data_IF_231356733023
#
_entry.id   IF_231356733023
#
_cell.length_a   1.000
_cell.length_b   1.000
_cell.length_c   1.000
_cell.angle_alpha   90.00
_cell.angle_beta   90.00
_cell.angle_gamma   90.00
#
_symmetry.space_group_name_H-M   'P 1'
#
loop_
_entity.id
_entity.type
_entity.pdbx_description
1 polymer ?
#
# COMPACT_ATOMS: atom_id res chain seq x y z
N UNK A 1 7.40 66.91 -40.43
CA UNK A 1 6.77 65.49 -40.58
C UNK A 1 7.45 64.36 -39.93
N UNK A 2 8.83 64.18 -40.17
CA UNK A 2 9.75 63.12 -39.94
C UNK A 2 10.05 63.13 -38.63
N UNK A 3 10.20 64.02 -37.95
CA UNK A 3 10.54 64.38 -36.25
C UNK A 3 9.57 63.41 -35.49
N UNK A 4 8.23 63.57 -36.14
CA UNK A 4 6.84 63.18 -35.76
C UNK A 4 7.38 61.42 -35.88
N UNK A 5 7.44 60.88 -36.96
CA UNK A 5 7.38 59.38 -37.17
C UNK A 5 8.68 59.02 -36.69
N UNK A 6 9.87 59.69 -36.23
CA UNK A 6 10.78 58.97 -35.59
C UNK A 6 10.31 59.10 -33.80
N UNK A 7 9.68 59.82 -33.22
CA UNK A 7 8.97 59.94 -32.22
C UNK A 7 7.84 58.62 -31.60
N UNK A 8 6.94 58.54 -32.69
CA UNK A 8 6.34 57.18 -32.69
C UNK A 8 6.94 56.06 -32.81
N UNK A 9 8.09 56.30 -33.66
CA UNK A 9 8.67 54.77 -33.78
C UNK A 9 9.49 54.11 -32.73
N UNK A 10 10.17 55.44 -31.71
CA UNK A 10 10.72 55.26 -30.39
C UNK A 10 9.65 54.76 -29.36
N UNK A 11 8.68 55.25 -29.50
CA UNK A 11 7.40 54.95 -28.14
C UNK A 11 6.37 53.27 -28.49
N UNK A 12 6.71 52.69 -29.97
CA UNK A 12 6.75 51.84 -30.44
C UNK A 12 7.28 50.61 -29.92
N UNK A 13 8.68 50.91 -29.86
CA UNK A 13 9.89 50.41 -29.49
C UNK A 13 9.72 49.97 -28.06
N UNK A 14 9.58 51.09 -27.22
CA UNK A 14 9.59 51.35 -26.02
C UNK A 14 8.77 50.32 -25.52
N UNK A 15 7.69 50.18 -25.90
CA UNK A 15 6.35 49.36 -25.81
C UNK A 15 6.48 47.60 -25.90
N UNK A 16 7.53 47.38 -26.83
CA UNK A 16 7.56 46.16 -26.87
C UNK A 16 8.63 45.48 -26.13
N UNK A 17 9.57 46.45 -25.63
CA UNK A 17 10.13 46.21 -24.16
C UNK A 17 9.29 45.64 -23.07
N UNK A 18 8.45 46.46 -23.21
CA UNK A 18 7.69 46.60 -21.82
C UNK A 18 6.80 45.22 -21.45
N UNK A 19 6.79 44.63 -22.68
CA UNK A 19 5.72 43.23 -22.92
C UNK A 19 6.59 41.44 -22.34
N UNK A 20 8.06 42.28 -22.16
CA UNK A 20 8.77 40.84 -21.87
C UNK A 20 8.90 40.93 -20.37
N UNK A 21 8.61 42.01 -19.85
CA UNK A 21 8.67 42.30 -18.07
C UNK A 21 7.43 41.76 -17.45
N UNK A 22 6.37 41.12 -17.76
CA UNK A 22 5.29 40.48 -17.13
C UNK A 22 5.92 39.22 -16.45
N UNK A 23 6.91 38.75 -16.04
CA UNK A 23 6.93 37.78 -15.00
C UNK A 23 5.51 37.70 -14.01
N UNK A 24 4.64 37.09 -14.26
CA UNK A 24 3.50 36.70 -12.67
C UNK A 24 4.27 36.28 -11.82
N UNK A 25 4.00 37.09 -11.03
CA UNK A 25 4.48 36.85 -9.19
C UNK A 25 4.26 35.38 -9.34
N UNK A 26 5.53 34.77 -8.73
CA UNK A 26 5.37 33.54 -8.51
C UNK A 26 4.63 33.13 -7.21
N UNK A 27 3.44 32.62 -7.71
CA UNK A 27 2.57 32.16 -6.42
C UNK A 27 3.07 30.98 -5.85
N UNK A 28 3.71 31.32 -4.85
CA UNK A 28 4.21 29.96 -4.19
C UNK A 28 2.95 29.26 -3.39
N UNK A 29 1.66 29.40 -3.77
CA UNK A 29 0.40 28.92 -3.00
C UNK A 29 -0.49 28.60 -4.01
N UNK A 30 -0.38 27.31 -4.55
CA UNK A 30 -0.80 26.22 -5.49
C UNK A 30 -1.44 25.41 -4.34
N UNK A 31 -2.69 25.45 -3.78
CA UNK A 31 -2.89 24.10 -2.74
C UNK A 31 -3.96 23.40 -3.75
N UNK A 32 -2.43 22.99 -4.62
CA UNK A 32 -2.83 21.63 -5.55
C UNK A 32 -2.10 20.55 -4.69
N UNK A 33 -2.49 19.71 -3.97
CA UNK A 33 -1.63 18.44 -3.38
C UNK A 33 -0.66 18.28 -3.69
N UNK A 34 0.95 18.75 -3.31
CA UNK A 34 2.17 19.17 -3.31
C UNK A 34 2.81 17.80 -3.54
N UNK A 35 2.08 16.91 -2.73
CA UNK A 35 2.93 15.62 -2.15
C UNK A 35 2.27 14.50 -2.85
N UNK A 36 2.55 13.24 -2.99
CA UNK A 36 2.27 12.22 -3.30
C UNK A 36 1.73 11.80 -2.51
N UNK A 37 1.28 12.05 -0.67
CA UNK A 37 0.96 11.49 -0.17
C UNK A 37 -0.71 12.12 0.19
N UNK A 38 -0.79 13.71 -0.32
CA UNK A 38 -1.75 14.16 -0.15
C UNK A 38 -2.76 13.82 -1.64
N UNK A 39 -2.13 13.55 -2.48
CA UNK A 39 -2.66 13.51 -3.96
C UNK A 39 -3.73 11.48 -3.84
N UNK A 40 -2.68 11.23 -2.50
CA UNK A 40 -2.80 9.54 -2.92
C UNK A 40 -3.31 9.15 -1.42
N UNK A 41 -3.91 9.82 -0.68
CA UNK A 41 -4.05 9.19 0.88
C UNK A 41 -4.36 7.99 1.19
N UNK A 42 -4.36 7.90 2.05
CA UNK A 42 -4.15 6.46 2.88
C UNK A 42 -5.88 6.62 3.14
N UNK A 43 -6.42 5.62 2.97
CA UNK A 43 -8.00 5.70 3.58
C UNK A 43 -8.43 3.72 4.26
N UNK A 44 -8.87 4.34 5.65
CA UNK A 44 -8.92 2.73 5.45
C UNK A 44 -10.39 2.41 5.66
N UNK A 45 -10.79 1.10 5.42
CA UNK A 45 -12.46 0.25 4.67
C UNK A 45 -12.40 -0.92 5.34
N UNK A 46 -12.95 -1.20 5.80
CA UNK A 46 -13.68 -2.78 6.04
C UNK A 46 -13.75 -3.29 4.91
N UNK A 47 -12.94 -4.21 4.62
CA UNK A 47 -13.09 -5.15 3.36
C UNK A 47 -13.04 -6.39 3.81
N UNK A 48 -13.55 -7.44 2.69
CA UNK A 48 -13.38 -8.57 2.69
C UNK A 48 -11.42 -8.98 1.97
N UNK A 49 -11.43 -9.86 2.95
CA UNK A 49 -10.56 -10.87 2.72
C UNK A 49 -10.96 -11.95 2.45
N UNK A 50 -10.69 -12.58 1.34
CA UNK A 50 -10.65 -14.04 0.80
C UNK A 50 -9.62 -14.94 0.58
N UNK A 51 -9.93 -16.25 0.61
CA UNK A 51 -8.74 -17.26 0.10
C UNK A 51 -9.90 -18.57 -0.01
N UNK A 52 -9.43 -18.89 -1.62
CA UNK A 52 -10.20 -19.42 -2.28
C UNK A 52 -8.74 -21.24 -2.20
N UNK A 53 -9.75 -22.33 -1.60
CA UNK A 53 -9.40 -23.75 -1.70
C UNK A 53 -9.47 -24.15 -2.61
N UNK A 54 -8.75 -24.70 -3.29
CA UNK A 54 -9.06 -25.68 -4.15
C UNK A 54 -9.16 -27.47 -4.37
N UNK A 55 -10.79 -28.19 -4.16
CA UNK A 55 -10.92 -29.25 -4.12
C UNK A 55 -10.10 -30.27 -5.26
N UNK A 56 -9.53 -30.72 -4.37
CA UNK A 56 -8.52 -31.89 -5.44
C UNK A 56 -9.17 -33.05 -4.90
N UNK A 57 -8.87 -34.18 -6.28
CA UNK A 57 -8.97 -35.45 -6.07
C UNK A 57 -10.20 -35.75 -5.16
N UNK A 58 -10.18 -36.24 -4.05
CA UNK A 58 -11.40 -37.33 -3.49
C UNK A 58 -12.04 -35.99 -2.04
N UNK A 59 -11.17 -34.98 -2.55
CA UNK A 59 -11.54 -34.06 -1.02
C UNK A 59 -10.86 -34.00 -0.38
N UNK A 60 -9.69 -33.52 -0.76
CA UNK A 60 -8.22 -33.50 0.47
C UNK A 60 -7.71 -31.89 0.21
N UNK A 61 -7.09 -31.41 0.79
CA UNK A 61 -6.71 -30.38 1.32
C UNK A 61 -4.52 -30.45 1.31
N UNK A 62 -4.33 -30.24 0.07
CA UNK A 62 -2.68 -30.21 0.09
C UNK A 62 -2.02 -29.68 0.89
N UNK A 63 -0.87 -29.98 1.06
CA UNK A 63 0.10 -29.51 2.79
C UNK A 63 0.08 -27.85 2.28
N UNK A 64 0.24 -27.45 0.99
CA UNK A 64 0.60 -25.34 0.85
C UNK A 64 -1.05 -25.22 0.84
N UNK A 65 -1.99 -25.81 0.60
CA UNK A 65 -3.15 -24.88 0.90
C UNK A 65 -3.84 -25.15 2.51
N UNK A 66 -3.33 -26.67 3.24
CA UNK A 66 -3.74 -26.54 4.43
C UNK A 66 -2.55 -25.78 5.11
N UNK A 67 -1.24 -25.35 4.70
CA UNK A 67 -0.57 -24.08 5.49
C UNK A 67 -1.50 -22.92 5.12
N UNK A 68 -1.80 -22.59 4.14
CA UNK A 68 -2.72 -21.13 3.61
C UNK A 68 -3.64 -21.08 4.56
N UNK A 69 -4.44 -22.06 4.55
CA UNK A 69 -5.43 -22.01 5.32
C UNK A 69 -5.44 -21.64 6.98
N UNK A 70 -4.20 -22.17 7.80
CA UNK A 70 -3.67 -21.98 8.88
C UNK A 70 -3.13 -20.62 8.77
N UNK A 71 -2.62 -20.16 7.87
CA UNK A 71 -2.28 -18.67 8.34
C UNK A 71 -3.77 -17.90 8.00
N UNK A 72 -4.53 -18.11 7.51
CA UNK A 72 -5.70 -17.11 7.10
C UNK A 72 -6.05 -17.41 8.32
N UNK A 73 -6.49 -18.44 8.96
CA UNK A 73 -6.98 -18.72 10.06
C UNK A 73 -6.86 -17.86 11.33
N UNK A 74 -4.90 -17.87 11.50
CA UNK A 74 -4.38 -17.03 12.48
C UNK A 74 -4.78 -15.60 12.38
N UNK A 75 -4.78 -15.05 10.71
CA UNK A 75 -5.18 -13.84 10.20
C UNK A 75 -6.82 -13.35 10.74
N UNK A 76 -7.23 -14.40 10.83
CA UNK A 76 -8.94 -14.11 11.70
C UNK A 76 -9.34 -13.89 12.74
N UNK A 77 -8.29 -14.70 13.61
CA UNK A 77 -8.30 -14.24 15.00
C UNK A 77 -7.35 -13.55 15.26
N UNK A 78 -6.18 -12.89 14.81
CA UNK A 78 -5.86 -11.49 14.90
C UNK A 78 -6.49 -10.30 14.57
N UNK A 79 -7.21 -10.17 13.44
CA UNK A 79 -7.78 -8.80 12.81
C UNK A 79 -8.90 -9.12 12.10
N UNK A 80 -9.50 -10.49 12.65
CA UNK A 80 -11.04 -10.56 11.92
C UNK A 80 -11.90 -9.93 12.59
N UNK A 81 -12.82 -9.34 11.87
CA UNK A 81 -14.07 -8.56 12.21
C UNK A 81 -15.63 -9.78 11.57
N UNK A 82 -16.35 -10.15 12.80
CA UNK A 82 -17.35 -10.60 12.34
C UNK A 82 -17.69 -12.22 12.06
N UNK A 83 -18.03 -12.87 11.62
CA UNK A 83 -18.34 -14.46 11.24
C UNK A 83 -17.09 -14.86 9.97
N UNK A 84 -16.32 -15.79 10.17
CA UNK A 84 -16.12 -16.73 8.92
C UNK A 84 -16.99 -17.22 8.32
N UNK A 85 -16.92 -16.58 6.63
CA UNK A 85 -17.82 -17.32 6.08
C UNK A 85 -16.63 -18.53 5.14
N UNK A 86 -17.81 -19.95 5.19
CA UNK A 86 -17.28 -20.96 4.16
C UNK A 86 -18.55 -20.43 2.98
N UNK A 87 -18.17 -20.16 2.01
CA UNK A 87 -18.49 -20.48 1.17
C UNK A 87 -18.60 -21.86 -0.27
N UNK A 88 -19.42 -22.50 -0.14
CA UNK A 88 -19.24 -23.77 -0.85
C UNK A 88 -20.07 -23.84 -2.48
N UNK A 89 -19.19 -24.56 -3.56
CA UNK A 89 -19.49 -24.41 -4.46
C UNK A 89 -20.88 -25.48 -4.49
N UNK A 90 -21.66 -25.10 -5.62
CA UNK A 90 -22.95 -26.32 -6.00
C UNK A 90 -23.10 -25.77 -7.45
N UNK A 91 -23.85 -27.20 -7.72
CA UNK A 91 -23.69 -27.01 -9.32
C UNK A 91 -23.98 -28.81 -9.44
N UNK A 92 -24.69 -29.17 -10.63
CA UNK A 92 -24.97 -30.54 -11.52
C UNK A 92 -23.63 -31.00 -11.82
N UNK A 93 -22.85 -30.24 -11.76
CA UNK A 93 -21.05 -30.44 -12.19
C UNK A 93 -20.06 -30.24 -11.27
N UNK A 94 -20.66 -30.14 -10.21
CA UNK A 94 -19.45 -29.85 -8.75
C UNK A 94 -19.38 -31.45 -8.18
N UNK A 95 -18.77 -31.36 -7.89
CA UNK A 95 -17.80 -33.03 -7.16
C UNK A 95 -18.45 -32.52 -5.98
N UNK A 96 -19.62 -32.55 -5.51
CA UNK A 96 -20.05 -32.41 -4.04
C UNK A 96 -19.94 -33.09 -3.07
N UNK A 97 -19.65 -34.71 -3.63
CA UNK A 97 -18.63 -35.41 -2.75
C UNK A 97 -17.43 -34.92 -1.54
N UNK A 98 -16.76 -34.74 -2.54
CA UNK A 98 -14.95 -33.82 -2.87
C UNK A 98 -15.07 -32.91 -2.03
N UNK A 99 -16.06 -31.83 -2.16
CA UNK A 99 -16.10 -30.41 -1.83
C UNK A 99 -17.03 -30.20 -0.08
N UNK A 100 -18.09 -31.76 0.09
CA UNK A 100 -18.07 -31.68 1.10
C UNK A 100 -16.68 -32.13 2.27
N UNK A 101 -16.01 -33.15 1.97
CA UNK A 101 -14.98 -33.50 2.42
C UNK A 101 -13.91 -32.51 3.11
N UNK A 102 -13.76 -31.46 2.08
CA UNK A 102 -12.99 -30.57 1.99
C UNK A 102 -13.24 -29.64 2.58
N UNK A 103 -14.53 -29.20 2.42
CA UNK A 103 -15.28 -28.35 3.90
C UNK A 103 -15.29 -29.08 5.23
N UNK A 104 -15.82 -30.06 5.55
CA UNK A 104 -15.32 -30.54 7.09
C UNK A 104 -13.96 -30.47 7.56
N UNK A 105 -12.85 -30.81 6.74
CA UNK A 105 -11.35 -30.68 6.74
C UNK A 105 -11.45 -29.12 6.97
N UNK A 106 -11.48 -28.01 6.45
CA UNK A 106 -11.59 -26.62 6.24
C UNK A 106 -12.01 -26.32 8.43
N UNK A 107 -13.53 -26.74 8.24
CA UNK A 107 -14.00 -26.67 9.61
C UNK A 107 -13.22 -27.24 10.28
N UNK A 108 -12.57 -28.15 10.13
CA UNK A 108 -11.85 -29.32 11.68
C UNK A 108 -10.71 -28.29 11.91
N UNK A 109 -10.16 -27.36 10.96
CA UNK A 109 -9.10 -26.69 11.42
C UNK A 109 -9.79 -25.20 12.00
N UNK A 110 -10.44 -25.19 11.05
CA UNK A 110 -10.94 -23.89 11.96
C UNK A 110 -10.86 -23.77 13.64
N UNK A 111 -11.96 -24.95 13.57
CA UNK A 111 -12.35 -25.49 15.47
C UNK A 111 -10.44 -25.45 15.94
N UNK A 112 -9.97 -26.02 15.63
CA UNK A 112 -8.64 -26.13 16.02
C UNK A 112 -7.52 -24.76 16.54
N UNK A 113 -7.80 -23.96 15.17
CA UNK A 113 -7.55 -22.81 15.82
C UNK A 113 -8.07 -22.30 16.37
N UNK A 114 -9.50 -22.44 16.97
CA UNK A 114 -9.83 -21.55 17.90
C UNK A 114 -10.86 -20.33 17.73
N UNK A 115 -11.51 -20.95 15.91
CA UNK A 115 -12.61 -20.35 15.71
C UNK A 115 -14.07 -21.10 16.42
N UNK A 116 -14.03 -20.24 16.93
CA UNK A 116 -16.12 -20.85 17.67
C UNK A 116 -16.86 -21.49 16.35
N UNK A 117 -17.25 -22.30 17.04
CA UNK A 117 -18.54 -22.63 16.08
C UNK A 117 -19.75 -21.98 15.93
N UNK A 118 -19.99 -20.99 16.66
CA UNK A 118 -20.97 -20.12 16.20
C UNK A 118 -20.39 -18.84 15.63
N UNK A 119 -19.24 -18.82 15.41
CA UNK A 119 -18.38 -17.63 14.31
C UNK A 119 -18.39 -18.23 13.06
N UNK A 120 -18.54 -19.41 12.64
CA UNK A 120 -18.42 -20.37 11.08
C UNK A 120 -19.70 -20.20 10.68
N UNK A 121 -20.28 -19.18 9.31
CA UNK A 121 -21.36 -19.41 8.74
C UNK A 121 -21.32 -20.64 7.19
N UNK A 122 -21.44 -21.30 6.65
CA UNK A 122 -21.83 -22.07 5.67
C UNK A 122 -22.59 -21.49 5.09
N UNK A 123 -22.01 -21.09 3.78
CA UNK A 123 -23.56 -20.62 2.98
C UNK A 123 -22.82 -21.16 1.19
N UNK A 124 -24.15 -21.84 0.19
CA UNK A 124 -23.72 -22.10 -0.96
C UNK A 124 -23.74 -21.10 -2.22
N UNK A 125 -23.06 -20.79 -3.23
CA UNK A 125 -22.87 -20.19 -3.94
C UNK A 125 -22.73 -21.25 -5.60
N UNK A 126 -23.74 -20.61 -6.22
CA UNK A 126 -23.80 -21.08 -8.07
C UNK A 126 -22.67 -21.31 -8.68
N UNK A 127 -22.30 -22.24 -9.03
CA UNK A 127 -21.22 -22.55 -10.28
C UNK A 127 -22.18 -21.88 -11.69
N UNK A 128 -21.29 -20.99 -12.39
CA UNK A 128 -22.51 -20.97 -13.60
C UNK A 128 -21.47 -21.56 -14.58
N UNK A 129 -20.42 -21.48 -14.33
CA UNK A 129 -19.05 -22.39 -15.98
C UNK A 129 -18.67 -23.10 -14.60
N UNK A 130 -18.82 -24.52 -15.67
CA UNK A 130 -18.08 -25.35 -15.20
C UNK A 130 -16.44 -25.42 -15.74
N UNK A 131 -16.52 -24.76 -16.61
CA UNK A 131 -14.50 -24.54 -17.23
C UNK A 131 -14.13 -23.72 -16.38
N UNK A 132 -14.74 -23.03 -15.34
CA UNK A 132 -13.59 -22.17 -14.27
C UNK A 132 -13.87 -23.32 -13.27
N UNK A 133 -12.33 -22.88 -12.62
CA UNK A 133 -12.37 -23.84 -11.34
C UNK A 133 -13.64 -22.99 -10.24
N UNK A 134 -13.82 -24.33 -9.39
CA UNK A 134 -15.33 -24.43 -8.07
C UNK A 134 -14.64 -24.41 -6.99
N UNK A 135 -13.63 -23.50 -6.43
CA UNK A 135 -13.31 -23.75 -4.79
C UNK A 135 -13.93 -23.87 -4.19
N UNK A 136 -13.79 -23.94 -2.49
CA UNK A 136 -14.22 -23.73 -1.64
C UNK A 136 -13.50 -22.34 -0.94
N UNK A 137 -14.49 -21.23 -0.89
CA UNK A 137 -14.13 -20.11 -0.50
C UNK A 137 -14.12 -19.49 0.70
N UNK A 138 -13.11 -19.20 1.56
CA UNK A 138 -13.28 -18.66 3.05
C UNK A 138 -13.09 -17.24 2.93
N UNK A 139 -13.68 -16.52 3.60
CA UNK A 139 -14.27 -15.31 3.81
C UNK A 139 -14.43 -14.65 5.06
N UNK A 140 -13.56 -13.38 5.59
CA UNK A 140 -14.25 -12.45 6.78
C UNK A 140 -14.12 -11.29 6.27
N UNK A 141 -14.63 -10.13 7.36
CA UNK A 141 -14.18 -8.78 7.04
C UNK A 141 -13.21 -8.14 7.81
N UNK A 142 -11.63 -7.56 7.47
CA UNK A 142 -11.26 -6.84 7.84
C UNK A 142 -10.95 -5.73 7.93
N UNK A 143 -10.41 -4.25 8.87
CA UNK A 143 -9.92 -3.49 8.04
C UNK A 143 -8.85 -3.49 7.19
N UNK A 144 -8.64 -2.81 6.09
CA UNK A 144 -7.56 -3.06 5.10
C UNK A 144 -7.38 -1.53 4.72
N UNK A 145 -6.35 -0.86 4.49
CA UNK A 145 -5.92 0.53 3.72
C UNK A 145 -6.08 -0.07 2.69
N UNK A 146 -6.70 1.38 1.84
CA UNK A 146 -6.13 1.56 -0.12
C UNK A 146 -6.10 3.13 -0.05
N UNK A 147 -6.11 3.63 -1.40
CA UNK A 147 -5.67 4.65 -1.96
C UNK A 147 -7.20 5.14 -2.14
N UNK A 148 -7.22 6.64 -1.50
CA UNK A 148 -8.94 7.31 -1.53
C UNK A 148 -9.65 6.65 -3.05
N UNK A 149 -8.85 7.28 -3.90
CA UNK A 149 -9.26 7.32 -5.32
C UNK A 149 -8.49 6.24 -5.95
N UNK A 150 -8.68 5.91 -7.54
CA UNK A 150 -8.37 5.12 -8.63
C UNK A 150 -6.86 5.40 -8.88
N UNK A 151 -5.75 4.39 -8.91
CA UNK A 151 -4.93 4.83 -9.69
C UNK A 151 -4.93 4.46 -11.14
N UNK A 152 -4.08 5.44 -12.14
CA UNK A 152 -4.27 5.32 -13.61
C UNK A 152 -5.13 6.34 -14.32
N UNK A 153 -5.40 7.41 -13.60
CA UNK A 153 -5.97 8.92 -13.81
C UNK A 153 -4.80 9.80 -14.52
N UNK A 154 -4.42 10.39 -16.09
CA UNK A 154 -4.06 11.24 -16.75
C UNK A 154 -4.28 12.19 -17.10
N UNK A 155 -4.71 13.04 -16.29
CA UNK A 155 -5.13 15.02 -16.73
C UNK A 155 -4.63 15.03 -17.56
N UNK A 156 -3.05 14.91 -17.79
CA UNK A 156 -1.70 15.32 -18.45
C UNK A 156 -1.26 14.33 -18.85
N UNK A 157 -1.08 14.73 -20.59
CA UNK A 157 0.33 13.87 -21.15
C UNK A 157 1.51 14.12 -20.41
N UNK A 158 2.05 13.01 -20.44
CA UNK A 158 3.51 12.97 -19.58
C UNK A 158 4.52 13.08 -20.91
N UNK A 159 3.86 12.97 -22.16
CA UNK A 159 5.13 13.78 -23.10
C UNK A 159 4.64 15.30 -23.19
N UNK A 160 5.41 15.93 -23.52
CA UNK A 160 6.01 17.06 -24.04
C UNK A 160 4.20 17.85 -25.09
N UNK A 161 3.29 18.22 -24.03
CA UNK A 161 2.43 18.82 -25.03
C UNK A 161 1.78 20.27 -24.44
N UNK A 162 2.57 20.41 -23.72
CA UNK A 162 2.07 21.74 -22.95
C UNK A 162 3.14 22.30 -22.16
N UNK A 163 4.35 23.14 -22.57
CA UNK A 163 5.25 23.78 -22.19
C UNK A 163 5.26 24.36 -20.54
N UNK A 164 3.99 25.05 -20.46
CA UNK A 164 3.68 25.65 -19.44
C UNK A 164 3.49 24.27 -18.09
N UNK A 165 3.12 23.38 -18.68
CA UNK A 165 3.26 22.34 -17.70
C UNK A 165 4.11 21.52 -17.79
N UNK A 166 4.66 21.42 -18.85
CA UNK A 166 5.32 20.25 -18.75
C UNK A 166 7.22 20.74 -18.07
N UNK A 167 7.70 21.79 -18.25
CA UNK A 167 8.97 22.62 -17.85
C UNK A 167 8.93 23.16 -16.79
N UNK A 168 7.53 22.69 -15.64
CA UNK A 168 7.29 22.81 -13.96
C UNK A 168 8.62 21.70 -13.43
N UNK A 169 9.06 21.65 -12.87
CA UNK A 169 10.01 21.10 -11.66
C UNK A 169 8.63 20.41 -10.13
N UNK A 170 7.59 19.50 -11.13
CA UNK A 170 6.82 19.04 -10.33
C UNK A 170 6.48 17.71 -10.48
N UNK A 171 5.98 17.04 -10.04
CA UNK A 171 5.51 15.21 -9.98
C UNK A 171 4.50 15.21 -10.56
N UNK A 172 4.29 14.56 -11.60
CA UNK A 172 2.86 13.89 -12.68
C UNK A 172 1.77 13.62 -11.36
N UNK A 173 0.50 13.84 -11.93
CA UNK A 173 -0.39 13.57 -11.35
C UNK A 173 -0.32 11.88 -10.47
N UNK A 174 -0.18 10.64 -11.15
CA UNK A 174 -0.14 9.52 -10.45
C UNK A 174 1.07 9.00 -9.72
N UNK A 175 2.13 10.02 -10.02
CA UNK A 175 3.18 9.83 -9.27
C UNK A 175 2.82 9.20 -7.88
N UNK A 176 3.54 8.29 -7.23
CA UNK A 176 3.52 7.75 -6.21
C UNK A 176 2.46 6.66 -6.37
N UNK A 177 1.23 6.87 -6.84
CA UNK A 177 -0.03 6.43 -6.87
C UNK A 177 0.43 4.77 -6.58
N UNK A 178 0.70 4.13 -7.70
CA UNK A 178 1.29 2.34 -7.50
C UNK A 178 1.96 2.22 -5.91
N UNK A 179 2.92 2.79 -5.35
CA UNK A 179 4.22 3.06 -4.93
C UNK A 179 2.79 2.84 -3.04
N UNK A 180 2.01 3.50 -2.96
CA UNK A 180 1.07 3.87 -2.20
C UNK A 180 0.07 2.78 -2.26
N UNK A 181 -0.59 1.93 -3.15
CA UNK A 181 -1.76 1.20 -3.18
C UNK A 181 -0.49 0.25 -2.78
N UNK A 182 0.34 -0.29 -3.48
CA UNK A 182 1.80 -1.49 -2.98
C UNK A 182 1.90 -1.96 -1.58
N UNK A 183 1.92 -0.24 -0.81
CA UNK A 183 2.10 -0.62 0.62
C UNK A 183 1.07 -0.46 1.29
N UNK A 184 -0.35 -0.10 1.40
CA UNK A 184 -1.46 -0.25 1.63
C UNK A 184 -1.62 -2.07 1.35
N UNK A 185 -1.58 -2.65 0.57
CA UNK A 185 -1.38 -3.92 0.38
C UNK A 185 -0.88 -5.22 1.08
N UNK A 186 0.39 -5.01 1.23
CA UNK A 186 1.36 -5.20 2.19
C UNK A 186 1.47 -5.08 3.84
N UNK A 187 0.74 -3.75 4.22
CA UNK A 187 0.60 -3.38 5.74
C UNK A 187 0.20 -4.15 6.47
N UNK A 188 0.71 -4.64 7.25
CA UNK A 188 0.38 -5.63 8.76
C UNK A 188 -0.90 -4.86 9.15
N UNK A 189 -0.71 -3.89 9.84
CA UNK A 189 -1.48 -2.64 10.29
C UNK A 189 -1.89 -1.93 9.92
N UNK A 190 -3.00 -1.98 9.67
CA UNK A 190 -3.71 -0.58 8.27
C UNK A 190 -3.39 0.72 9.63
N UNK A 191 -3.67 0.58 10.49
CA UNK A 191 -3.72 1.85 11.46
C UNK A 191 -2.75 2.63 11.33
N UNK A 192 -1.35 2.02 11.71
CA UNK A 192 -0.07 2.42 11.32
C UNK A 192 0.13 3.40 10.01
N UNK A 193 -0.71 3.44 9.32
CA UNK A 193 -0.37 4.54 8.02
C UNK A 193 -1.51 6.01 8.14
N UNK A 194 -2.51 5.62 9.40
CA UNK A 194 -3.16 6.48 9.33
C UNK A 194 -2.48 7.76 10.97
N UNK A 195 -2.09 6.38 11.95
CA UNK A 195 -1.12 7.47 13.12
C UNK A 195 -0.41 6.40 13.62
N UNK A 196 0.54 7.24 14.30
CA UNK A 196 1.80 6.42 15.00
C UNK A 196 1.07 5.32 16.33
N UNK A 197 1.96 4.62 16.40
CA UNK A 197 1.93 3.72 17.91
C UNK A 197 2.10 5.03 18.52
N UNK A 198 1.44 4.44 20.01
CA UNK A 198 2.03 5.35 21.11
C UNK A 198 3.04 5.31 21.56
N UNK A 199 4.11 6.27 21.81
CA UNK A 199 5.73 5.81 22.00
C UNK A 199 5.62 5.01 23.80
N UNK A 200 6.27 4.30 24.08
CA UNK A 200 6.59 3.74 25.27
C UNK A 200 7.15 4.52 25.80
N UNK A 201 7.37 4.37 27.73
CA UNK A 201 8.14 4.90 28.40
C UNK A 201 9.27 4.91 28.18
N UNK A 202 9.61 6.02 28.10
CA UNK A 202 11.25 6.90 28.38
C UNK A 202 12.08 5.66 28.80
N UNK A 203 13.66 5.03 27.98
CA UNK A 203 13.71 4.40 28.61
C UNK A 203 15.29 5.58 29.23
N UNK A 204 15.31 5.48 31.01
CA UNK A 204 15.71 6.56 31.47
C UNK A 204 17.19 6.39 32.02
N UNK A 205 17.54 5.10 31.82
CA UNK A 205 19.09 4.45 31.87
C UNK A 205 19.71 4.85 30.65
N UNK A 206 19.32 4.47 29.88
CA UNK A 206 19.72 5.08 27.99
C UNK A 206 20.13 6.53 27.94
N UNK A 207 19.19 7.19 28.32
CA UNK A 207 18.91 8.68 28.07
C UNK A 207 19.89 9.45 28.97
N UNK A 208 19.97 8.92 30.83
CA UNK A 208 20.65 9.69 31.35
C UNK A 208 22.08 9.30 31.50
N UNK A 209 22.65 8.12 30.54
CA UNK A 209 24.07 7.48 29.99
C UNK A 209 24.33 8.36 28.92
N UNK A 210 23.37 8.59 27.80
CA UNK A 210 23.72 9.35 26.98
C UNK A 210 23.38 11.06 27.13
N UNK A 211 22.91 12.06 27.86
CA UNK A 211 23.34 13.08 28.39
C UNK A 211 24.86 12.78 29.23
N UNK A 212 24.55 12.21 29.93
CA UNK A 212 25.92 12.34 30.70
C UNK A 212 27.26 12.11 29.97
N UNK A 213 27.25 10.95 28.72
CA UNK A 213 28.38 11.10 27.93
C UNK A 213 28.72 12.39 26.76
N UNK A 214 27.94 12.46 26.60
CA UNK A 214 27.55 14.01 25.72
C UNK A 214 28.28 15.29 27.16
N UNK A 215 27.77 15.33 27.98
CA UNK A 215 28.09 16.48 29.41
C UNK A 215 30.10 16.25 29.32
N UNK A 216 30.07 15.13 29.16
CA UNK A 216 31.55 14.71 29.40
C UNK A 216 32.60 14.65 28.54
N UNK A 217 31.91 14.94 27.40
CA UNK A 217 32.60 15.20 25.96
C UNK A 217 33.37 13.23 25.31
N UNK A 218 32.29 12.17 25.77
CA UNK A 218 32.40 11.06 25.36
C UNK A 218 31.12 11.16 24.33
N UNK A 219 31.46 10.34 22.97
CA UNK A 219 30.68 9.70 22.45
C UNK A 219 29.58 8.70 22.61
N UNK A 220 28.47 8.82 22.98
CA UNK A 220 27.32 7.98 23.07
C UNK A 220 26.84 7.11 21.94
N UNK A 221 27.58 7.17 20.88
CA UNK A 221 27.29 5.96 19.50
C UNK A 221 27.78 4.53 20.13
N UNK A 222 26.84 3.91 19.86
CA UNK A 222 27.17 2.22 19.83
C UNK A 222 28.60 1.56 19.34
N UNK A 223 29.48 1.56 19.87
CA UNK A 223 31.20 0.98 19.22
C UNK A 223 30.66 -0.01 18.62
N UNK A 224 30.63 -0.08 17.54
CA UNK A 224 30.40 -1.50 16.48
C UNK A 224 31.88 -2.42 16.82
N UNK A 225 31.88 -3.50 17.13
CA UNK A 225 32.83 -4.19 16.81
C UNK A 225 33.15 -4.91 15.81
N UNK A 226 33.94 -4.54 14.51
CA UNK A 226 33.86 -4.76 13.56
C UNK A 226 34.91 -6.66 13.70
N UNK A 227 34.34 -7.40 13.13
CA UNK A 227 35.10 -8.70 13.09
C UNK A 227 36.16 -9.46 12.04
N UNK A 228 36.84 -7.76 11.77
CA UNK A 228 37.35 -7.78 10.48
C UNK A 228 37.43 -8.50 9.20
N UNK A 229 36.14 -9.47 8.93
CA UNK A 229 35.26 -10.31 7.95
C UNK A 229 34.67 -8.90 7.08
N UNK A 230 34.48 -8.20 7.35
CA UNK A 230 33.80 -7.23 6.29
C UNK A 230 34.31 -5.33 5.79
N UNK A 231 35.72 -5.84 5.88
CA UNK A 231 36.98 -5.05 5.76
C UNK A 231 37.21 -5.77 3.90
N UNK A 232 36.53 -4.67 3.00
CA UNK A 232 36.58 -4.99 1.73
C UNK A 232 37.80 -4.55 1.16
N UNK A 233 38.51 -4.05 1.81
CA UNK A 233 40.12 -3.55 1.52
C UNK A 233 40.84 -5.22 1.22
N UNK A 234 40.24 -6.32 2.15
CA UNK A 234 41.49 -7.40 2.41
C UNK A 234 40.65 -8.49 1.52
N UNK A 235 39.84 -8.24 0.10
CA UNK A 235 39.23 -9.23 -0.30
C UNK A 235 39.53 -9.12 -1.99
N UNK A 236 40.30 -7.71 -2.35
CA UNK A 236 40.86 -7.78 -3.67
C UNK A 236 42.31 -8.20 -4.18
N UNK A 237 43.13 -8.70 -3.02
CA UNK A 237 44.22 -9.49 -3.12
C UNK A 237 44.48 -10.46 -2.86
N UNK A 238 43.84 -11.68 -3.65
CA UNK A 238 43.52 -12.64 -3.61
C UNK A 238 43.42 -13.74 -4.89
#
# INVERSE_FOLDING_TARGET
MTRIAFRLLLLAASAGLAACASRPPVTTGSITPATAAERHPFVLSDSPRSLDVFVTGTGHIDPRQADDVDAFLTEYRRYGRGVLVLEVPRGSQVPGGAVERTLERVRGRALTWGVGRREIVVAPYPVANVAVSAPLRLSFQRMQAKVAGDCGLWPQDLGFSDPALNARNENYWNFGCATRSNIASQVADPVDLVRGRQEGRIDSVTRTQNLTDLRTGKDPSTTWKQDGRASVKNQVGQ
#
